data_IF_999973020317
#
_entry.id   IF_999973020317
#
_cell.length_a   1.000
_cell.length_b   1.000
_cell.length_c   1.000
_cell.angle_alpha   90.00
_cell.angle_beta   90.00
_cell.angle_gamma   90.00
#
_symmetry.space_group_name_H-M   'P 1'
#
loop_
_entity.id
_entity.type
_entity.pdbx_description
1 polymer ?
#
# COMPACT_ATOMS: atom_id res chain seq x y z
N UNK A 1 -20.13 -0.83 -61.28
CA UNK A 1 -18.69 -1.21 -60.38
C UNK A 1 -18.27 -0.26 -60.08
N UNK A 2 -18.80 -0.49 -58.16
CA UNK A 2 -18.28 0.51 -57.14
C UNK A 2 -17.33 0.30 -55.68
N UNK A 3 -16.47 0.49 -55.26
CA UNK A 3 -14.96 0.23 -54.92
C UNK A 3 -15.29 0.29 -53.52
N UNK A 4 -15.07 -1.24 -52.97
CA UNK A 4 -15.21 -1.52 -52.04
C UNK A 4 -14.55 -0.52 -50.67
N UNK A 5 -14.81 -0.13 -49.83
CA UNK A 5 -13.56 0.84 -48.62
C UNK A 5 -13.27 -0.57 -48.08
N UNK A 6 -11.96 -0.95 -48.22
CA UNK A 6 -10.87 -1.61 -47.25
C UNK A 6 -10.40 -0.68 -45.78
N UNK A 7 -11.15 -1.21 -44.76
CA UNK A 7 -10.50 -0.59 -43.31
C UNK A 7 -9.24 -1.68 -43.07
N UNK A 8 -8.09 -0.30 -42.94
CA UNK A 8 -7.07 -0.88 -42.73
C UNK A 8 -6.79 -1.09 -41.14
N UNK A 9 -7.08 -2.30 -39.86
CA UNK A 9 -6.64 -2.07 -38.82
C UNK A 9 -5.02 -1.96 -38.41
N UNK A 10 -4.62 -0.90 -38.64
CA UNK A 10 -3.09 -0.79 -37.94
C UNK A 10 -3.48 -1.23 -36.28
N UNK A 11 -2.82 -2.32 -36.23
CA UNK A 11 -2.66 -3.02 -34.89
C UNK A 11 -1.06 -2.70 -34.40
N UNK A 12 -1.38 -1.66 -33.97
CA UNK A 12 0.07 -1.12 -33.04
C UNK A 12 0.29 -2.27 -31.81
N UNK A 13 1.09 -3.49 -32.04
CA UNK A 13 1.87 -3.83 -30.71
C UNK A 13 3.13 -3.26 -30.47
N UNK A 14 2.36 -2.99 -29.28
CA UNK A 14 3.47 -2.20 -28.44
C UNK A 14 4.01 -3.41 -27.65
N UNK A 15 5.47 -3.70 -28.26
CA UNK A 15 6.19 -4.67 -27.14
C UNK A 15 6.59 -4.20 -26.07
N UNK A 16 5.84 -4.22 -25.14
CA UNK A 16 6.53 -3.53 -24.16
C UNK A 16 7.77 -4.17 -23.51
N UNK A 17 8.70 -4.20 -23.23
CA UNK A 17 9.79 -4.17 -22.97
C UNK A 17 9.49 -4.69 -21.23
N UNK A 18 9.21 -6.09 -20.89
CA UNK A 18 9.39 -6.42 -19.86
C UNK A 18 10.58 -6.25 -19.49
N UNK A 19 10.74 -4.77 -18.34
CA UNK A 19 11.96 -4.35 -17.29
C UNK A 19 11.45 -5.59 -16.45
N UNK A 20 12.06 -6.24 -16.13
CA UNK A 20 12.08 -7.09 -14.22
C UNK A 20 12.16 -6.25 -13.39
N UNK A 21 10.83 -5.66 -13.19
CA UNK A 21 11.24 -4.64 -12.30
C UNK A 21 12.64 -4.76 -10.75
N UNK A 22 13.67 -3.90 -10.19
CA UNK A 22 14.35 -4.39 -9.16
C UNK A 22 13.74 -5.33 -8.39
N UNK A 23 13.76 -6.57 -7.79
CA UNK A 23 13.25 -7.86 -7.08
C UNK A 23 13.92 -7.24 -5.52
N UNK A 24 13.52 -5.68 -4.73
CA UNK A 24 14.57 -5.86 -3.57
C UNK A 24 13.58 -4.45 -2.78
N UNK A 25 12.54 -3.97 -3.25
CA UNK A 25 11.85 -3.77 -2.47
C UNK A 25 9.94 -4.21 -1.95
N UNK A 26 10.48 -5.36 -1.63
CA UNK A 26 8.70 -6.19 -1.57
C UNK A 26 7.94 -5.05 -0.77
N UNK A 27 6.71 -5.23 -1.55
CA UNK A 27 5.38 -4.18 -1.40
C UNK A 27 5.30 -4.85 -0.12
N UNK A 28 4.32 -3.86 0.29
CA UNK A 28 4.05 -4.22 2.14
C UNK A 28 3.20 -3.70 2.45
N UNK A 29 2.07 -4.57 2.99
CA UNK A 29 0.57 -4.19 3.04
C UNK A 29 0.03 -4.95 4.66
N UNK A 30 -1.37 -4.43 5.11
CA UNK A 30 -1.62 -4.78 6.24
C UNK A 30 -3.18 -5.42 5.31
N UNK A 31 -2.90 -6.53 5.50
CA UNK A 31 -4.28 -7.42 5.39
C UNK A 31 -5.33 -8.12 6.51
N UNK A 32 -6.59 -7.42 6.00
CA UNK A 32 -7.00 -8.01 6.73
C UNK A 32 -8.29 -8.94 6.72
N UNK A 33 -8.51 -9.97 7.28
CA UNK A 33 -9.41 -11.14 6.99
C UNK A 33 -10.87 -10.62 6.61
N UNK A 34 -11.11 -9.60 6.82
CA UNK A 34 -12.34 -9.06 6.20
C UNK A 34 -12.82 -7.43 6.19
N UNK A 35 -13.21 -6.90 5.60
CA UNK A 35 -13.11 -5.07 5.17
C UNK A 35 -14.47 -4.40 6.34
N UNK A 36 -15.35 -5.53 6.36
CA UNK A 36 -16.57 -5.15 6.71
C UNK A 36 -17.34 -6.33 7.57
N UNK A 37 -18.03 -6.08 8.67
CA UNK A 37 -17.42 -6.42 9.99
C UNK A 37 -18.70 -6.05 11.10
N UNK A 38 -19.56 -7.22 11.96
CA UNK A 38 -20.30 -6.71 12.72
C UNK A 38 -19.70 -6.04 14.12
N UNK A 39 -20.12 -5.45 14.69
CA UNK A 39 -19.92 -4.96 15.82
C UNK A 39 -19.17 -5.94 17.03
N UNK A 40 -17.92 -5.98 17.17
CA UNK A 40 -17.62 -7.05 18.47
C UNK A 40 -17.02 -8.31 17.33
N UNK A 41 -17.44 -8.83 16.56
CA UNK A 41 -16.72 -9.51 15.63
C UNK A 41 -15.33 -9.67 15.63
N UNK A 42 -14.44 -10.86 15.36
CA UNK A 42 -13.05 -10.78 15.16
C UNK A 42 -12.87 -10.13 13.84
N UNK A 43 -11.94 -9.71 13.77
CA UNK A 43 -10.95 -9.54 12.58
C UNK A 43 -9.38 -9.44 12.84
N UNK A 44 -8.91 -10.38 12.44
CA UNK A 44 -7.16 -10.54 11.76
C UNK A 44 -6.69 -9.87 11.30
N UNK A 45 -5.14 -9.12 11.00
CA UNK A 45 -4.88 -8.34 10.65
C UNK A 45 -3.64 -9.21 10.26
N UNK A 46 -2.70 -9.62 9.48
CA UNK A 46 -2.10 -9.66 8.78
C UNK A 46 -1.26 -9.16 8.28
N UNK A 47 0.57 -9.30 8.28
CA UNK A 47 1.48 -8.32 7.68
C UNK A 47 1.74 -9.11 6.28
N UNK A 48 1.53 -8.44 5.18
CA UNK A 48 2.10 -9.32 4.05
C UNK A 48 3.11 -8.54 3.46
N UNK A 49 4.06 -9.34 2.78
CA UNK A 49 4.95 -8.90 1.80
C UNK A 49 4.63 -9.43 0.55
N UNK A 50 4.80 -8.94 -0.66
CA UNK A 50 4.58 -9.23 -1.86
C UNK A 50 6.13 -9.21 -2.74
N UNK A 51 6.52 -10.86 -3.22
CA UNK A 51 7.04 -10.91 -3.63
C UNK A 51 6.45 -10.82 -5.48
N UNK A 52 7.80 -11.03 -6.14
CA UNK A 52 7.39 -10.76 -7.68
C UNK A 52 6.08 -11.75 -8.25
N UNK A 53 6.44 -13.08 -7.62
CA UNK A 53 4.91 -13.71 -8.15
C UNK A 53 4.20 -14.94 -6.83
N UNK A 54 4.37 -14.08 -5.53
CA UNK A 54 3.94 -14.39 -4.63
C UNK A 54 3.26 -13.57 -3.22
N UNK A 55 2.51 -13.70 -2.39
CA UNK A 55 2.35 -12.90 -1.36
C UNK A 55 2.56 -14.12 -0.20
N UNK A 56 3.42 -13.56 0.98
CA UNK A 56 4.14 -14.17 2.18
C UNK A 56 3.45 -13.57 3.48
N UNK A 57 2.92 -14.24 4.42
CA UNK A 57 2.53 -13.23 5.31
C UNK A 57 3.88 -13.45 6.01
N UNK A 58 3.99 -11.98 6.68
CA UNK A 58 5.25 -12.21 7.94
C UNK A 58 4.77 -12.42 9.39
N UNK A 59 5.28 -13.08 10.25
CA UNK A 59 5.32 -12.82 11.83
C UNK A 59 5.29 -11.45 12.20
N UNK A 60 4.87 -10.93 13.38
CA UNK A 60 4.99 -9.61 14.36
C UNK A 60 6.54 -10.10 15.07
N UNK A 61 7.06 -8.77 15.31
CA UNK A 61 7.90 -9.45 16.28
C UNK A 61 8.55 -7.49 16.62
N UNK A 62 9.15 -7.35 17.40
CA UNK A 62 9.41 -6.03 17.87
C UNK A 62 10.07 -4.79 17.05
N UNK A 63 10.81 -5.70 16.39
CA UNK A 63 11.92 -4.58 15.77
C UNK A 63 11.27 -4.59 14.71
N UNK A 64 10.04 -5.11 14.22
CA UNK A 64 9.60 -4.66 13.03
C UNK A 64 8.77 -3.56 12.89
N UNK A 65 8.11 -3.11 14.09
CA UNK A 65 7.16 -2.09 13.92
C UNK A 65 7.53 -0.86 15.19
N UNK A 66 7.55 0.50 14.35
CA UNK A 66 7.97 1.86 15.22
C UNK A 66 6.75 2.04 15.61
N UNK A 67 5.56 1.51 14.60
CA UNK A 67 4.43 2.06 15.37
C UNK A 67 3.35 1.08 14.99
N UNK A 68 2.02 0.82 15.83
CA UNK A 68 0.94 -0.12 15.39
C UNK A 68 -0.27 0.15 16.30
N UNK A 69 -0.72 0.77 15.95
CA UNK A 69 -2.50 1.33 16.29
C UNK A 69 -3.65 1.45 15.69
N UNK A 70 -4.87 1.04 16.69
CA UNK A 70 -5.92 1.40 15.84
C UNK A 70 -6.33 2.51 16.47
N UNK A 71 -6.88 3.21 15.17
CA UNK A 71 -7.96 4.56 16.08
C UNK A 71 -9.59 4.01 15.49
N UNK A 72 -10.23 4.52 15.86
CA UNK A 72 -11.70 4.04 16.68
C UNK A 72 -12.37 5.31 16.75
N UNK A 73 -13.80 5.43 16.54
CA UNK A 73 -14.72 6.25 16.66
C UNK A 73 -14.21 6.58 18.86
N UNK A 74 -14.40 5.50 19.31
CA UNK A 74 -13.72 5.87 20.42
C UNK A 74 -12.16 6.69 20.98
N UNK A 75 -11.82 6.56 19.63
CA UNK A 75 -10.26 6.92 20.21
C UNK A 75 -9.42 6.13 19.99
N UNK A 76 -7.88 6.49 20.08
CA UNK A 76 -6.80 5.66 19.28
C UNK A 76 -5.85 5.02 20.52
N UNK A 77 -5.63 3.78 20.24
CA UNK A 77 -5.08 2.98 21.07
C UNK A 77 -3.96 1.82 20.29
N UNK A 78 -2.82 1.67 21.07
CA UNK A 78 -1.81 0.89 20.28
C UNK A 78 -2.54 -0.75 20.40
N UNK A 79 -2.09 -1.34 19.33
CA UNK A 79 -1.98 -2.98 19.21
C UNK A 79 -1.25 -3.45 19.80
N UNK A 80 -1.60 -4.15 20.91
CA UNK A 80 -0.43 -5.01 21.66
C UNK A 80 -0.08 -6.95 20.80
N UNK A 81 0.84 -6.58 20.41
CA UNK A 81 1.39 -7.91 19.46
C UNK A 81 2.23 -8.37 20.26
N UNK A 82 2.87 -10.02 19.96
CA UNK A 82 3.52 -10.68 20.57
C UNK A 82 4.38 -10.88 19.20
N UNK A 83 5.45 -11.13 19.90
CA UNK A 83 6.71 -11.49 19.05
C UNK A 83 6.22 -13.04 18.75
N UNK A 84 6.07 -13.49 17.49
CA UNK A 84 5.75 -14.49 16.25
C UNK A 84 4.83 -14.74 15.89
N UNK A 85 3.57 -13.64 16.43
CA UNK A 85 2.09 -13.70 15.69
C UNK A 85 1.97 -13.28 14.00
N UNK A 86 1.18 -14.19 13.69
CA UNK A 86 0.72 -14.28 12.54
C UNK A 86 -0.52 -14.92 12.53
N UNK A 87 -1.79 -14.28 12.06
CA UNK A 87 -1.67 -12.78 12.02
C UNK A 87 -1.45 -12.09 13.16
N UNK A 88 -0.44 -10.66 12.67
CA UNK A 88 0.03 -10.02 13.49
C UNK A 88 -0.74 -9.02 14.48
N UNK A 89 -2.33 -9.10 14.72
CA UNK A 89 -3.40 -8.52 15.17
C UNK A 89 -4.32 -9.72 14.97
N UNK A 90 -5.07 -9.62 16.28
CA UNK A 90 -6.55 -9.95 16.36
C UNK A 90 -7.41 -9.09 16.65
N UNK A 91 -8.07 -8.23 16.11
CA UNK A 91 -9.35 -7.30 16.42
C UNK A 91 -10.72 -7.41 17.30
N UNK A 92 -11.05 -6.94 17.63
CA UNK A 92 -12.38 -7.14 18.08
C UNK A 92 -13.13 -5.36 18.34
N UNK A 93 -13.63 -4.73 17.50
CA UNK A 93 -13.87 -3.38 17.54
C UNK A 93 -15.38 -3.45 17.65
N UNK A 94 -15.99 -2.92 18.78
CA UNK A 94 -17.54 -2.57 19.41
C UNK A 94 -17.88 -1.96 18.93
N UNK A 95 -17.28 -0.85 18.72
CA UNK A 95 -18.02 1.00 18.59
C UNK A 95 -18.35 0.87 16.77
N UNK A 96 -19.68 0.70 16.25
CA UNK A 96 -19.95 1.26 14.71
C UNK A 96 -19.30 2.38 14.66
N UNK A 97 -18.68 2.02 13.12
CA UNK A 97 -17.87 3.32 12.30
C UNK A 97 -16.90 2.23 12.04
N UNK A 98 -15.85 3.55 11.37
CA UNK A 98 -14.63 3.57 10.72
C UNK A 98 -13.47 3.39 11.72
N UNK A 99 -12.47 1.93 11.91
CA UNK A 99 -11.77 1.53 12.38
C UNK A 99 -10.42 1.65 11.54
N UNK A 100 -9.48 2.36 11.62
CA UNK A 100 -8.34 2.20 10.64
C UNK A 100 -7.30 1.67 11.69
N UNK A 101 -6.68 0.72 10.64
CA UNK A 101 -4.87 0.37 11.41
C UNK A 101 -4.40 0.70 11.15
N UNK A 102 -2.85 1.66 11.31
CA UNK A 102 -2.02 2.16 11.29
C UNK A 102 -0.83 1.20 11.13
N UNK A 103 0.60 0.84 10.40
CA UNK A 103 1.23 0.37 10.88
C UNK A 103 2.40 1.03 10.05
N UNK A 104 3.72 1.27 10.56
CA UNK A 104 5.08 2.04 10.38
C UNK A 104 5.87 0.94 10.58
N UNK A 105 6.47 0.29 9.67
CA UNK A 105 8.27 -0.17 10.29
C UNK A 105 9.35 0.24 10.48
N UNK A 106 10.05 -0.10 11.61
CA UNK A 106 11.14 0.51 12.04
C UNK A 106 12.35 0.60 10.57
N UNK A 107 13.21 1.73 10.42
CA UNK A 107 13.88 2.24 9.46
C UNK A 107 14.80 0.72 9.02
N UNK A 108 14.73 0.67 7.62
CA UNK A 108 15.62 -0.50 7.72
C UNK A 108 16.77 -0.18 6.44
N UNK A 109 18.12 -0.43 6.35
CA UNK A 109 18.95 -0.48 5.48
C UNK A 109 18.82 -1.10 4.48
N UNK A 110 19.46 -0.89 3.35
CA UNK A 110 20.12 -1.84 2.04
C UNK A 110 20.80 -0.88 1.41
N UNK A 111 21.95 -2.23 0.74
CA UNK A 111 22.92 -1.71 0.23
C UNK A 111 22.27 -1.70 -1.11
N UNK A 112 22.51 -0.54 -1.69
CA UNK A 112 22.56 -0.77 -3.31
C UNK A 112 23.80 -0.77 -4.20
N UNK A 113 24.13 -1.32 -5.51
CA UNK A 113 25.03 -0.73 -6.28
C UNK A 113 24.55 0.76 -6.82
N UNK A 114 25.33 1.36 -7.37
CA UNK A 114 25.28 3.00 -7.44
C UNK A 114 24.43 2.47 -9.19
N UNK A 115 24.41 1.40 -9.87
CA UNK A 115 23.83 1.07 -11.23
C UNK A 115 22.19 0.72 -10.30
N UNK A 116 22.12 -0.53 -9.31
CA UNK A 116 20.90 -0.58 -8.92
C UNK A 116 19.99 0.77 -8.47
N UNK A 117 20.85 1.60 -7.77
CA UNK A 117 20.10 2.27 -7.30
C UNK A 117 19.39 3.42 -8.31
N UNK A 118 20.58 3.63 -9.39
CA UNK A 118 19.41 4.57 -10.28
C UNK A 118 18.55 3.87 -11.08
N UNK A 119 18.63 2.69 -11.39
CA UNK A 119 17.43 1.75 -12.19
C UNK A 119 15.85 2.03 -10.95
N UNK A 120 16.31 1.69 -9.42
CA UNK A 120 15.09 2.03 -8.56
C UNK A 120 14.36 3.06 -8.98
N UNK A 121 15.33 4.54 -8.70
CA UNK A 121 15.33 5.43 -8.84
C UNK A 121 13.83 6.03 -10.07
N UNK A 122 14.64 5.72 -11.43
CA UNK A 122 14.03 5.61 -12.36
C UNK A 122 12.52 4.77 -12.47
N UNK A 123 12.46 3.58 -11.93
CA UNK A 123 11.36 2.95 -11.92
C UNK A 123 10.35 3.39 -10.63
N UNK A 124 10.79 3.52 -9.63
CA UNK A 124 9.96 4.76 -8.75
C UNK A 124 9.41 6.41 -9.32
N UNK A 125 9.80 6.96 -10.16
CA UNK A 125 9.43 8.28 -10.77
C UNK A 125 10.33 8.90 -9.56
N UNK A 126 11.46 8.75 -8.99
CA UNK A 126 12.57 9.79 -7.27
C UNK A 126 13.63 10.74 -8.17
N UNK A 127 13.60 10.79 -9.35
CA UNK A 127 14.70 11.65 -10.01
C UNK A 127 14.30 13.18 -9.82
N UNK A 128 13.57 13.32 -9.60
CA UNK A 128 12.96 15.11 -9.24
C UNK A 128 13.46 15.06 -7.84
N UNK A 129 12.88 14.22 -6.80
CA UNK A 129 13.81 13.93 -5.52
C UNK A 129 15.18 13.59 -5.18
N UNK A 130 15.85 13.04 -6.27
CA UNK A 130 17.49 12.96 -6.05
C UNK A 130 18.60 14.06 -6.66
N UNK A 131 17.69 15.12 -7.99
CA UNK A 131 18.27 15.86 -8.71
C UNK A 131 19.56 15.89 -9.59
N UNK A 132 20.56 16.55 -8.85
CA UNK A 132 21.96 16.25 -9.01
C UNK A 132 22.90 15.50 -8.08
N UNK A 133 22.38 15.11 -7.09
CA UNK A 133 22.73 14.75 -6.25
C UNK A 133 23.89 13.67 -6.69
N UNK A 134 25.41 13.68 -5.89
CA UNK A 134 26.09 13.06 -6.46
C UNK A 134 26.22 11.75 -5.75
N UNK A 135 26.49 10.59 -6.38
CA UNK A 135 26.27 9.10 -5.99
C UNK A 135 27.70 8.55 -5.46
N UNK A 136 27.81 8.17 -4.78
CA UNK A 136 29.31 7.18 -4.55
C UNK A 136 29.50 6.08 -5.67
N UNK A 137 30.82 5.75 -5.74
CA UNK A 137 30.94 4.69 -6.61
C UNK A 137 31.02 3.79 -5.76
N UNK A 138 30.17 2.72 -6.50
CA UNK A 138 30.11 1.35 -5.59
C UNK A 138 28.74 1.53 -4.84
N UNK A 139 28.91 1.47 -3.86
CA UNK A 139 27.62 0.96 -2.98
C UNK A 139 26.60 2.24 -2.53
N UNK A 140 25.33 2.43 -2.58
CA UNK A 140 24.57 3.90 -1.80
C UNK A 140 23.69 2.83 -1.07
N UNK A 141 23.82 3.26 -0.23
CA UNK A 141 23.05 2.98 1.33
C UNK A 141 21.50 3.97 1.24
N UNK A 142 20.87 2.52 1.02
CA UNK A 142 19.41 3.34 1.14
C UNK A 142 18.43 3.12 2.67
N UNK A 143 17.98 3.87 3.02
CA UNK A 143 17.32 3.59 4.45
C UNK A 143 15.90 3.99 4.03
N UNK A 144 15.23 3.14 4.45
CA UNK A 144 13.34 3.31 4.18
C UNK A 144 12.44 2.93 5.22
N UNK A 145 11.04 2.95 4.91
CA UNK A 145 10.82 2.84 5.96
C UNK A 145 8.84 2.61 5.83
N UNK A 146 8.12 1.55 5.93
CA UNK A 146 7.03 1.46 5.26
C UNK A 146 5.94 2.06 6.15
N UNK A 147 5.33 2.68 5.81
CA UNK A 147 3.64 3.19 5.99
C UNK A 147 2.40 2.51 5.44
N UNK A 148 1.67 1.40 6.40
CA UNK A 148 0.69 0.96 6.27
C UNK A 148 -0.55 1.30 6.52
N UNK A 149 -1.52 0.96 6.13
CA UNK A 149 -2.90 1.59 7.04
C UNK A 149 -4.19 0.60 5.80
N UNK A 150 -4.98 -0.16 6.66
CA UNK A 150 -6.23 -0.44 6.37
C UNK A 150 -7.34 0.75 7.05
N UNK A 151 -8.44 0.50 6.26
CA UNK A 151 -9.74 0.82 6.79
C UNK A 151 -11.05 0.18 6.69
N UNK A 152 -11.35 -0.34 7.75
CA UNK A 152 -12.50 -1.50 7.75
C UNK A 152 -13.65 -0.61 8.71
N UNK A 153 -14.96 -1.22 8.30
CA UNK A 153 -16.29 -0.78 8.88
C UNK A 153 -16.88 -1.84 8.86
N UNK A 154 -17.09 -1.37 10.50
CA UNK A 154 -17.85 -1.82 11.59
C UNK A 154 -19.58 -1.25 11.44
N UNK A 155 -20.22 -2.47 11.48
CA UNK A 155 -21.83 -2.16 11.63
C UNK A 155 -22.30 -2.36 9.89
N UNK A 156 -23.65 -1.90 10.13
CA UNK A 156 -24.01 -1.52 8.64
C UNK A 156 -23.78 -0.33 8.02
N UNK A 157 -23.52 -0.14 6.94
CA UNK A 157 -23.17 1.40 6.49
C UNK A 157 -22.87 2.53 7.44
N UNK A 158 -21.86 2.23 7.93
CA UNK A 158 -21.19 3.32 8.60
C UNK A 158 -21.19 4.53 8.52
N UNK A 159 -22.20 5.48 9.48
CA UNK A 159 -22.20 6.60 8.63
C UNK A 159 -20.82 7.66 8.56
N UNK A 160 -20.91 9.07 7.73
CA UNK A 160 -20.26 9.56 7.98
C UNK A 160 -18.53 9.51 7.10
N UNK A 161 -17.74 10.33 7.88
CA UNK A 161 -15.99 10.66 6.99
C UNK A 161 -15.20 10.11 7.47
N UNK A 162 -15.32 9.04 8.56
CA UNK A 162 -14.20 8.57 9.81
C UNK A 162 -12.97 7.81 9.11
N UNK A 163 -13.81 7.73 7.65
CA UNK A 163 -12.55 6.79 6.54
C UNK A 163 -11.51 7.95 5.44
N UNK A 164 -11.86 8.95 6.05
CA UNK A 164 -11.44 10.22 5.80
C UNK A 164 -10.17 10.78 6.67
N UNK A 165 -9.98 10.51 7.92
CA UNK A 165 -9.19 10.37 9.12
C UNK A 165 -7.86 9.64 8.57
N UNK A 166 -6.91 10.81 8.75
CA UNK A 166 -5.49 11.07 8.87
C UNK A 166 -4.79 10.51 9.77
N UNK A 167 -3.80 9.81 9.95
CA UNK A 167 -3.19 9.20 11.19
C UNK A 167 -2.34 9.58 11.35
N UNK A 168 -1.43 10.60 10.46
CA UNK A 168 -0.53 11.49 10.71
C UNK A 168 1.01 10.65 10.25
N UNK A 169 1.05 9.80 9.06
CA UNK A 169 2.09 9.00 8.80
C UNK A 169 2.80 9.79 7.98
N UNK A 170 4.06 9.71 7.93
CA UNK A 170 5.23 10.23 6.99
C UNK A 170 4.51 10.36 5.77
N UNK A 171 4.33 9.12 5.07
CA UNK A 171 3.71 9.16 3.71
C UNK A 171 2.36 8.87 4.21
N UNK A 172 1.26 8.65 3.62
CA UNK A 172 -0.25 8.74 3.56
C UNK A 172 -0.53 9.05 2.59
N UNK A 173 -1.39 7.58 2.74
CA UNK A 173 -2.62 7.79 1.59
C UNK A 173 -4.09 7.78 1.80
N UNK A 174 -4.87 8.96 1.53
CA UNK A 174 -6.46 8.88 2.23
C UNK A 174 -7.50 9.10 0.62
N UNK A 175 -8.25 7.81 1.23
CA UNK A 175 -9.38 7.99 -0.13
C UNK A 175 -10.29 8.86 0.38
N UNK A 176 -10.61 8.97 -1.38
CA UNK A 176 -11.05 10.30 -1.53
C UNK A 176 -12.95 10.08 -1.13
N UNK A 177 -13.15 8.60 -1.56
CA UNK A 177 -14.50 7.99 -1.19
C UNK A 177 -14.12 6.92 -0.64
N UNK A 178 -15.72 6.57 0.65
CA UNK A 178 -15.39 4.96 1.28
C UNK A 178 -15.14 3.65 0.63
N UNK A 179 -13.76 3.58 0.53
CA UNK A 179 -13.40 2.36 -0.15
C UNK A 179 -14.19 0.84 0.54
N UNK A 180 -14.43 0.75 1.67
CA UNK A 180 -15.43 -0.23 1.97
C UNK A 180 -16.69 -0.83 1.18
N UNK A 181 -17.04 0.50 0.97
CA UNK A 181 -18.43 0.20 -0.08
C UNK A 181 -17.87 0.69 -1.44
N UNK A 182 -16.92 0.80 -2.02
CA UNK A 182 -16.42 1.26 -3.04
C UNK A 182 -16.98 0.04 -4.16
N UNK A 183 -17.68 0.34 -5.24
CA UNK A 183 -18.10 -0.53 -6.65
C UNK A 183 -16.77 -0.37 -7.67
N UNK A 184 -17.05 -1.77 -7.91
CA UNK A 184 -15.87 -1.96 -9.24
C UNK A 184 -16.32 -0.72 -10.46
N UNK A 185 -15.34 -0.53 -11.43
CA UNK A 185 -15.62 0.40 -12.27
C UNK A 185 -16.06 1.73 -12.23
N UNK A 186 -16.04 1.64 -10.64
CA UNK A 186 -16.31 3.14 -10.31
C UNK A 186 -14.44 4.00 -10.11
N UNK A 187 -13.97 5.24 -10.45
CA UNK A 187 -12.87 5.80 -10.57
C UNK A 187 -12.64 5.82 -9.02
N UNK A 188 -11.61 5.42 -8.19
CA UNK A 188 -11.35 5.74 -7.54
C UNK A 188 -10.20 6.70 -6.83
N UNK A 189 -10.71 8.01 -6.23
CA UNK A 189 -9.59 9.04 -5.99
C UNK A 189 -8.49 9.08 -4.94
N UNK A 190 -7.62 9.23 -4.78
CA UNK A 190 -6.73 9.02 -3.80
C UNK A 190 -6.15 10.41 -3.67
N UNK A 191 -6.13 10.57 -2.22
CA UNK A 191 -5.20 11.88 -1.60
C UNK A 191 -3.40 11.38 -1.27
N UNK A 192 -2.42 11.60 -2.00
CA UNK A 192 -1.00 11.16 -1.15
C UNK A 192 -0.58 12.36 -0.26
N UNK A 193 -0.27 12.05 0.88
CA UNK A 193 0.59 13.47 1.84
C UNK A 193 1.24 12.86 1.98
N UNK A 194 2.79 13.63 2.46
CA UNK A 194 4.01 13.68 2.63
C UNK A 194 4.31 14.56 3.93
N UNK A 195 4.18 14.12 4.95
CA UNK A 195 4.70 14.79 6.49
C UNK A 195 3.20 15.71 6.90
N UNK A 196 1.79 15.57 6.13
CA UNK A 196 0.30 16.29 6.27
C UNK A 196 0.49 17.08 4.94
N UNK A 197 1.33 17.21 4.12
CA UNK A 197 0.80 18.23 3.27
C UNK A 197 0.96 17.21 2.18
N UNK A 198 -0.12 17.61 0.79
CA UNK A 198 -0.59 17.33 -0.20
C UNK A 198 0.79 16.82 -1.35
N UNK A 199 0.76 15.64 -1.79
CA UNK A 199 1.88 15.49 -2.32
C UNK A 199 1.68 14.64 -3.73
N UNK A 200 2.00 15.64 -4.95
CA UNK A 200 1.29 15.50 -5.87
C UNK A 200 2.28 15.02 -7.00
N UNK A 201 1.71 14.50 -8.03
CA UNK A 201 2.80 14.28 -9.36
C UNK A 201 3.77 13.26 -8.68
N UNK A 202 2.96 12.17 -8.46
CA UNK A 202 4.16 11.29 -7.81
C UNK A 202 3.17 9.79 -8.25
N UNK A 203 4.03 8.76 -9.15
CA UNK A 203 3.99 7.09 -9.14
C UNK A 203 3.29 6.42 -7.97
N UNK A 204 2.27 5.87 -8.58
CA UNK A 204 1.69 5.08 -7.24
C UNK A 204 0.96 3.98 -8.71
N UNK A 205 1.58 2.67 -7.78
CA UNK A 205 1.23 1.48 -8.28
C UNK A 205 0.12 0.71 -7.45
N UNK A 206 -0.61 -0.47 -7.83
CA UNK A 206 -2.31 -0.80 -7.45
C UNK A 206 -2.18 -2.13 -7.97
N UNK A 207 -2.05 -2.91 -6.72
CA UNK A 207 -2.54 -4.65 -6.86
C UNK A 207 -3.47 -4.75 -6.94
N UNK A 208 -4.49 -5.30 -7.93
CA UNK A 208 -5.73 -5.88 -7.97
C UNK A 208 -6.16 -7.31 -7.48
N UNK A 209 -6.66 -7.21 -6.69
CA UNK A 209 -6.99 -8.93 -6.26
C UNK A 209 -7.74 -9.64 -7.17
N UNK A 210 -7.43 -10.82 -7.88
CA UNK A 210 -8.14 -11.96 -8.41
C UNK A 210 -7.63 -12.77 -8.18
N UNK A 211 -9.32 -13.31 -7.39
CA UNK A 211 -9.31 -14.94 -7.42
C UNK A 211 -8.30 -15.88 -5.84
N UNK A 212 -8.33 -14.34 -5.06
CA UNK A 212 -7.67 -14.51 -3.97
C UNK A 212 -5.97 -14.07 -3.88
N UNK A 213 -5.59 -13.93 -5.06
CA UNK A 213 -4.08 -13.89 -5.17
C UNK A 213 -3.74 -12.10 -5.35
N UNK A 214 -2.62 -11.74 -5.22
CA UNK A 214 -1.93 -10.32 -5.12
C UNK A 214 -1.03 -10.69 -6.25
N UNK A 215 -1.20 -10.01 -7.89
CA UNK A 215 0.20 -10.10 -8.65
C UNK A 215 0.91 -9.06 -8.91
N UNK A 216 2.37 -8.96 -8.47
CA UNK A 216 3.25 -8.05 -8.37
C UNK A 216 3.13 -7.33 -10.17
N UNK A 217 2.47 -6.58 -10.94
CA UNK A 217 3.14 -6.16 -12.17
C UNK A 217 3.72 -5.93 -12.49
#
# INVERSE_FOLDING_TARGET
>A
MCIKRMAIAVTILVAGIAMPGLLWAHDFYLEPSVLHLKPADPVKISIVQLNVDQSETIPFYEGLSARFDLTSPGGAATIDSQTGDDPAATLNPAVPGYHIVGFVSQPRTADLTTKKFRLYVQDKGLEAVIGDTPLPAGIVPEIYSRYSKVILAVGNNPPGTGYLKQLGLKLELVPGKNLPTWKANTPLTLRLFYQGNPFMGRRFSSFPRAAGKIVSS
#
